data_IF_963076126101
#
_entry.id   IF_963076126101
#
_cell.length_a   1.000
_cell.length_b   1.000
_cell.length_c   1.000
_cell.angle_alpha   90.00
_cell.angle_beta   90.00
_cell.angle_gamma   90.00
#
_symmetry.space_group_name_H-M   'P 1'
#
loop_
_entity.id
_entity.type
_entity.pdbx_description
1 polymer ?
#
# COMPACT_ATOMS: atom_id res chain seq x y z
N UNK A 1 -4.27 -15.94 -10.60
CA UNK A 1 -2.66 -15.26 -10.27
C UNK A 1 -2.16 -15.88 -8.47
N UNK A 2 -1.18 -16.49 -8.21
CA UNK A 2 -0.64 -16.49 -7.18
C UNK A 2 0.03 -15.59 -6.59
N UNK A 3 -0.27 -14.60 -6.05
CA UNK A 3 1.12 -14.01 -5.30
C UNK A 3 2.07 -14.01 -4.57
N UNK A 4 1.96 -15.35 -3.98
CA UNK A 4 3.16 -15.92 -2.55
C UNK A 4 3.86 -16.07 -4.27
N UNK A 5 3.91 -16.74 -5.33
CA UNK A 5 4.77 -17.34 -5.82
C UNK A 5 5.40 -15.93 -6.81
N UNK A 6 4.60 -14.88 -7.16
CA UNK A 6 5.38 -13.73 -7.20
C UNK A 6 6.48 -12.99 -6.30
N UNK A 7 5.72 -13.03 -5.07
CA UNK A 7 6.87 -12.60 -4.18
C UNK A 7 8.29 -13.24 -4.13
N UNK A 8 7.87 -14.57 -3.86
CA UNK A 8 8.79 -15.91 -3.86
C UNK A 8 10.41 -15.64 -4.84
N UNK A 9 9.89 -14.78 -6.29
CA UNK A 9 10.73 -14.39 -7.02
C UNK A 9 11.42 -13.48 -7.02
N UNK A 10 11.43 -12.41 -5.71
CA UNK A 10 11.93 -11.67 -5.06
C UNK A 10 12.36 -11.06 -3.67
N UNK A 11 11.93 -12.47 -3.24
CA UNK A 11 12.46 -12.91 -1.66
C UNK A 11 12.71 -14.01 -1.25
N UNK A 12 13.49 -14.17 -0.64
CA UNK A 12 13.84 -15.60 -0.01
C UNK A 12 13.26 -16.14 1.32
N UNK A 13 12.16 -16.97 0.88
CA UNK A 13 11.18 -17.41 1.77
C UNK A 13 11.61 -17.58 3.42
N UNK A 14 13.04 -17.43 3.90
CA UNK A 14 13.26 -17.71 4.99
C UNK A 14 13.67 -16.36 5.20
N UNK A 15 14.18 -15.06 4.92
CA UNK A 15 14.72 -13.79 4.83
C UNK A 15 13.22 -13.29 6.20
N UNK A 16 14.11 -12.32 7.01
CA UNK A 16 12.83 -11.16 8.04
C UNK A 16 12.52 -10.37 7.26
N UNK A 17 12.90 -10.07 5.85
CA UNK A 17 12.04 -9.27 5.17
C UNK A 17 10.92 -10.19 4.42
N UNK A 18 11.12 -11.06 4.11
CA UNK A 18 9.85 -11.91 3.45
C UNK A 18 8.67 -12.25 4.94
N UNK A 19 9.05 -12.67 6.04
CA UNK A 19 8.04 -12.46 6.61
C UNK A 19 7.34 -11.17 7.25
N UNK A 20 8.48 -10.00 7.40
CA UNK A 20 7.64 -9.18 7.59
C UNK A 20 6.56 -8.78 6.48
N UNK A 21 7.27 -8.47 4.67
CA UNK A 21 6.08 -8.34 4.36
C UNK A 21 4.89 -8.96 4.05
N UNK A 22 4.88 -10.44 4.25
CA UNK A 22 4.00 -11.13 3.94
C UNK A 22 2.84 -11.41 5.31
N UNK A 23 3.38 -11.30 6.39
CA UNK A 23 2.58 -10.83 7.81
C UNK A 23 1.49 -9.38 7.21
N UNK A 24 2.56 -8.47 7.17
CA UNK A 24 1.92 -6.73 6.99
C UNK A 24 0.58 -7.08 5.79
N UNK A 25 1.09 -7.81 4.35
CA UNK A 25 -0.24 -7.75 3.43
C UNK A 25 -0.99 -9.00 3.81
N UNK A 26 -0.34 -9.47 4.37
CA UNK A 26 -1.87 -10.49 4.61
C UNK A 26 -2.98 -9.26 5.77
N UNK A 27 -2.41 -8.86 6.66
CA UNK A 27 -3.28 -8.08 7.28
C UNK A 27 -4.13 -6.83 6.66
N UNK A 28 -3.25 -6.09 5.83
CA UNK A 28 -4.12 -5.19 4.61
C UNK A 28 -5.15 -6.06 4.21
N UNK A 29 -4.31 -7.27 3.20
CA UNK A 29 -5.39 -8.02 2.82
C UNK A 29 -6.76 -8.35 3.70
N UNK A 30 -7.02 -9.14 4.66
CA UNK A 30 -7.81 -9.41 5.68
C UNK A 30 -8.51 -8.32 5.97
N UNK A 31 -8.12 -6.88 6.38
CA UNK A 31 -8.81 -5.73 6.42
C UNK A 31 -9.51 -5.09 5.56
N UNK A 32 -8.67 -5.29 3.98
CA UNK A 32 -9.42 -4.76 2.82
C UNK A 32 -10.43 -5.74 2.35
N UNK A 33 -10.37 -6.93 2.56
CA UNK A 33 -11.55 -7.48 2.15
C UNK A 33 -12.81 -8.09 3.20
N UNK A 34 -12.30 -8.20 4.43
CA UNK A 34 -13.77 -7.86 5.51
C UNK A 34 -14.20 -6.28 5.25
N UNK A 35 -13.72 -5.95 4.89
CA UNK A 35 -14.67 -4.09 4.82
C UNK A 35 -15.55 -4.60 2.96
N UNK A 36 -15.11 -5.00 2.53
CA UNK A 36 -15.35 -5.19 0.86
C UNK A 36 -16.67 -5.69 0.94
N UNK A 37 -16.54 -7.37 1.80
CA UNK A 37 -17.61 -7.86 2.04
C UNK A 37 -18.87 -7.36 2.97
N UNK A 38 -18.86 -6.08 3.87
CA UNK A 38 -20.09 -5.63 4.02
C UNK A 38 -20.56 -4.72 3.08
N UNK A 39 -20.07 -4.26 2.15
CA UNK A 39 -20.62 -3.49 0.94
C UNK A 39 -20.68 -4.39 -0.22
N UNK A 40 -21.65 -5.23 -0.08
CA UNK A 40 -21.97 -5.90 -1.39
C UNK A 40 -22.65 -4.72 -2.34
N UNK A 41 -23.09 -3.33 -1.90
CA UNK A 41 -23.74 -2.42 -3.09
C UNK A 41 -22.52 -2.12 -4.03
N UNK A 42 -21.33 -1.89 -3.41
CA UNK A 42 -20.15 -1.60 -4.33
C UNK A 42 -19.93 -2.74 -5.40
N UNK A 43 -20.18 -3.68 -5.47
CA UNK A 43 -19.52 -4.88 -6.27
C UNK A 43 -18.22 -5.09 -6.76
N UNK A 44 -17.36 -4.82 -5.38
CA UNK A 44 -16.23 -4.35 -5.62
C UNK A 44 -15.43 -6.43 -5.80
N UNK A 45 -14.47 -5.99 -6.44
CA UNK A 45 -13.49 -7.26 -7.08
C UNK A 45 -12.60 -7.79 -5.94
N UNK A 46 -13.08 -8.40 -5.01
CA UNK A 46 -12.95 -9.78 -3.75
C UNK A 46 -11.36 -10.22 -4.12
N UNK A 47 -11.72 -10.81 -5.09
CA UNK A 47 -10.34 -11.47 -5.37
C UNK A 47 -9.00 -10.51 -6.12
N UNK A 48 -9.83 -10.09 -6.71
CA UNK A 48 -8.51 -8.30 -7.24
C UNK A 48 -7.98 -7.74 -5.79
N UNK A 49 -9.07 -7.69 -4.65
CA UNK A 49 -8.65 -6.77 -3.73
C UNK A 49 -7.66 -7.62 -2.99
N UNK A 50 -7.92 -9.06 -2.48
CA UNK A 50 -7.03 -9.59 -1.90
C UNK A 50 -5.41 -9.96 -2.87
N UNK A 51 -5.56 -10.21 -3.98
CA UNK A 51 -4.06 -10.21 -4.64
C UNK A 51 -3.41 -9.25 -4.99
N UNK A 52 -4.13 -7.88 -4.85
CA UNK A 52 -3.30 -6.62 -5.13
C UNK A 52 -2.95 -6.14 -3.66
N UNK A 53 -3.25 -6.14 -2.56
CA UNK A 53 -3.22 -6.28 -1.28
C UNK A 53 -1.62 -7.27 -0.76
N UNK A 54 -1.64 -8.40 -1.52
CA UNK A 54 -1.04 -9.08 -1.06
C UNK A 54 0.58 -8.27 -1.54
N UNK A 55 0.42 -8.11 -2.93
CA UNK A 55 1.38 -7.24 -3.45
C UNK A 55 1.66 -6.08 -3.20
N UNK A 56 0.97 -4.89 -2.57
CA UNK A 56 1.13 -3.77 -3.11
C UNK A 56 2.29 -2.70 -2.27
N UNK A 57 3.00 -3.71 -1.35
CA UNK A 57 4.46 -3.65 -1.10
C UNK A 57 5.59 -4.47 -1.70
N UNK A 58 5.41 -4.86 -2.58
CA UNK A 58 6.50 -5.98 -3.22
C UNK A 58 7.95 -5.01 -3.75
N UNK A 59 7.66 -3.97 -3.66
CA UNK A 59 9.00 -2.93 -4.26
C UNK A 59 9.93 -2.97 -2.68
N UNK A 60 9.48 -2.80 -1.90
CA UNK A 60 10.41 -2.70 -0.86
C UNK A 60 11.99 -2.57 -0.06
N UNK A 61 12.17 -4.23 -0.80
CA UNK A 61 13.64 -5.00 -0.99
C UNK A 61 14.06 -4.31 -1.89
N UNK A 62 13.84 -3.20 -2.67
CA UNK A 62 14.80 -1.93 -3.41
C UNK A 62 15.14 -1.57 -2.52
N UNK A 63 14.03 -1.03 -1.70
CA UNK A 63 14.85 0.16 -1.12
C UNK A 63 15.99 0.04 0.62
N UNK A 64 16.08 1.10 0.72
CA UNK A 64 17.51 1.04 2.13
C UNK A 64 15.98 1.65 3.41
N UNK A 65 15.98 0.30 4.19
CA UNK A 65 15.15 0.27 5.20
C UNK A 65 15.59 -0.74 6.14
N UNK A 66 16.46 -1.08 6.72
CA UNK A 66 17.52 -1.76 7.48
C UNK A 66 16.81 -2.50 8.49
N UNK A 67 15.28 -1.29 9.48
CA UNK A 67 14.60 -1.78 10.73
C UNK A 67 13.71 -3.15 9.90
N UNK A 68 13.42 -3.07 8.86
CA UNK A 68 12.81 -3.98 8.16
C UNK A 68 13.57 -5.34 7.23
N UNK A 69 14.71 -4.99 7.22
CA UNK A 69 16.14 -5.94 7.31
C UNK A 69 15.66 -5.96 5.48
N UNK A 70 15.37 -4.56 4.48
CA UNK A 70 15.71 -4.06 3.22
C UNK A 70 17.06 -3.73 3.04
N UNK A 71 17.61 -3.94 2.22
CA UNK A 71 19.18 -3.40 2.05
C UNK A 71 19.32 -2.85 0.34
N UNK A 72 18.32 -2.55 -0.20
CA UNK A 72 18.36 -1.82 -1.35
C UNK A 72 19.11 -0.89 -1.62
N UNK A 73 18.80 -0.08 -2.44
CA UNK A 73 19.86 1.03 -2.63
C UNK A 73 18.72 2.29 -2.53
N UNK A 74 17.29 2.63 -3.00
CA UNK A 74 16.17 3.39 -3.44
C UNK A 74 15.82 3.74 -1.82
N UNK A 75 15.94 5.42 -1.55
CA UNK A 75 14.69 5.90 -0.75
C UNK A 75 13.57 5.33 -0.48
N UNK A 76 13.59 4.92 0.87
CA UNK A 76 11.68 4.11 0.39
C UNK A 76 10.87 4.69 0.62
N UNK A 77 10.44 5.69 0.03
CA UNK A 77 9.40 6.32 -0.58
C UNK A 77 9.63 5.83 -2.32
N UNK A 78 9.98 5.29 -2.39
CA UNK A 78 10.61 5.15 -4.02
C UNK A 78 9.99 3.15 -4.23
N UNK A 79 9.46 2.91 -3.59
CA UNK A 79 8.98 0.88 -2.45
C UNK A 79 7.91 0.65 -3.93
N UNK A 80 6.85 2.09 -3.74
CA UNK A 80 5.64 1.71 -4.66
C UNK A 80 5.54 1.80 -6.19
N UNK A 81 6.47 2.66 -7.02
CA UNK A 81 6.40 2.82 -7.92
C UNK A 81 7.73 1.77 -8.53
N UNK A 82 8.33 1.46 -7.94
CA UNK A 82 9.55 0.47 -8.17
C UNK A 82 8.62 -1.02 -8.10
N UNK A 83 8.03 -1.33 -6.78
CA UNK A 83 7.21 -2.02 -6.98
C UNK A 83 6.22 -2.14 -7.98
N UNK A 84 5.53 -1.50 -8.57
CA UNK A 84 4.43 -1.13 -9.51
C UNK A 84 5.10 -1.64 -11.37
N UNK A 85 6.70 -1.15 -11.73
CA UNK A 85 7.72 -1.31 -12.16
C UNK A 85 7.75 -2.68 -12.92
N UNK A 86 8.17 -3.36 -11.75
CA UNK A 86 8.36 -5.10 -11.69
C UNK A 86 7.30 -5.70 -11.92
N UNK A 87 5.83 -5.74 -11.42
CA UNK A 87 4.20 -6.12 -11.54
C UNK A 87 3.76 -6.05 -12.74
N UNK A 88 4.19 -4.54 -13.45
CA UNK A 88 3.75 -4.58 -15.03
C UNK A 88 4.91 -4.98 -15.80
N UNK A 89 6.09 -5.66 -15.69
CA UNK A 89 7.11 -6.71 -16.65
C UNK A 89 6.69 -7.76 -16.35
N UNK A 90 6.08 -8.30 -15.27
CA UNK A 90 5.31 -9.57 -15.35
C UNK A 90 3.92 -9.26 -15.69
N UNK A 91 3.51 -8.85 -16.20
CA UNK A 91 2.39 -8.40 -17.26
C UNK A 91 1.13 -8.06 -16.28
N UNK A 92 1.41 -7.54 -14.74
CA UNK A 92 0.19 -7.40 -14.09
C UNK A 92 -0.54 -5.74 -13.52
N UNK A 93 -0.56 -4.89 -14.72
CA UNK A 93 -1.05 -3.56 -15.04
C UNK A 93 -1.63 -2.88 -13.67
N UNK A 94 -2.74 -4.01 -13.53
CA UNK A 94 -3.92 -3.43 -12.73
C UNK A 94 -3.20 -3.32 -11.09
N UNK A 95 -2.73 -4.81 -10.67
CA UNK A 95 -1.97 -4.76 -9.56
C UNK A 95 -0.87 -3.31 -9.61
N UNK A 96 -0.16 -3.39 -10.07
CA UNK A 96 0.28 -2.15 -10.19
C UNK A 96 0.33 -0.90 -10.21
N UNK A 97 -0.55 -0.62 -10.29
CA UNK A 97 -1.78 0.71 -10.04
C UNK A 97 -1.44 0.88 -8.52
N UNK A 98 -2.18 -0.72 -7.78
CA UNK A 98 -2.43 -0.35 -6.29
C UNK A 98 -0.96 -0.56 -5.64
N UNK A 99 0.17 -1.07 -6.20
CA UNK A 99 1.60 -1.17 -5.76
C UNK A 99 2.11 0.68 -6.01
N UNK A 100 1.92 1.20 -6.77
CA UNK A 100 1.95 2.62 -7.57
C UNK A 100 1.43 4.26 -6.32
N UNK A 101 0.07 3.29 -6.05
CA UNK A 101 -0.68 4.69 -5.54
C UNK A 101 -1.01 4.47 -4.06
N UNK A 102 -0.59 3.41 -3.40
CA UNK A 102 -0.61 3.37 -1.85
C UNK A 102 0.45 4.37 -0.54
N UNK A 103 1.13 5.12 -1.41
CA UNK A 103 2.09 5.61 -0.60
C UNK A 103 1.21 7.05 -0.17
N UNK A 104 1.68 6.83 1.45
CA UNK A 104 0.34 7.81 2.13
C UNK A 104 -0.83 7.86 1.90
N UNK A 105 -1.76 8.59 1.14
CA UNK A 105 -3.00 8.14 0.92
C UNK A 105 -3.40 8.58 -1.21
N UNK A 106 -1.71 8.71 -1.28
CA UNK A 106 -1.47 8.75 -3.25
C UNK A 106 -0.58 10.22 -3.13
N UNK A 107 0.60 10.11 -4.02
CA UNK A 107 1.03 11.69 -4.54
C UNK A 107 0.59 11.91 -5.36
N UNK A 108 0.24 13.83 -5.50
CA UNK A 108 0.54 14.10 -6.33
C UNK A 108 1.33 14.57 -7.10
N UNK A 109 1.20 15.44 -8.93
CA UNK A 109 2.29 15.82 -8.82
C UNK A 109 2.92 17.22 -8.50
N UNK A 110 1.45 18.15 -7.99
CA UNK A 110 1.79 18.97 -6.85
C UNK A 110 2.42 18.82 -5.72
N UNK A 111 2.19 17.65 -4.68
CA UNK A 111 3.04 17.33 -4.10
C UNK A 111 4.77 16.40 -4.42
N UNK A 112 5.13 15.87 -5.15
CA UNK A 112 6.17 15.58 -5.54
C UNK A 112 6.78 16.61 -5.69
N UNK A 113 6.61 17.59 -6.86
CA UNK A 113 7.13 18.84 -6.98
C UNK A 113 7.56 19.63 -5.80
N UNK A 114 6.70 19.76 -4.99
CA UNK A 114 6.65 21.34 -4.05
C UNK A 114 7.74 20.29 -2.52
N UNK A 115 7.89 19.20 -2.78
CA UNK A 115 8.83 18.22 -1.81
C UNK A 115 9.85 17.64 -2.01
N UNK A 116 10.19 18.22 -3.18
CA UNK A 116 11.21 17.42 -4.40
C UNK A 116 11.18 15.90 -4.30
N UNK A 117 9.90 15.05 -4.18
CA UNK A 117 10.67 13.78 -3.82
C UNK A 117 10.95 13.15 -5.29
N UNK A 118 11.77 11.85 -5.01
CA UNK A 118 12.76 11.22 -5.71
C UNK A 118 11.77 9.54 -6.49
N UNK A 119 10.71 10.17 -7.38
CA UNK A 119 9.95 9.69 -7.79
C UNK A 119 9.15 9.81 -8.86
N UNK A 120 9.10 9.52 -9.95
CA UNK A 120 7.99 9.98 -10.96
C UNK A 120 7.15 11.40 -11.09
N UNK A 121 7.35 12.08 -11.97
CA UNK A 121 6.34 13.15 -11.49
C UNK A 121 5.07 12.92 -12.57
N UNK A 122 4.26 11.97 -11.81
CA UNK A 122 3.29 11.77 -12.54
C UNK A 122 1.89 11.60 -11.36
N UNK A 123 0.76 11.26 -11.25
CA UNK A 123 -0.72 10.91 -10.48
C UNK A 123 -0.62 9.78 -9.81
N UNK A 124 -0.05 9.84 -8.62
CA UNK A 124 0.18 8.50 -8.05
C UNK A 124 -1.28 8.71 -7.13
N UNK A 125 -2.24 9.36 -7.06
CA UNK A 125 -3.26 8.53 -6.16
C UNK A 125 -4.33 7.23 -6.34
N UNK A 126 -4.72 7.51 -5.48
CA UNK A 126 -5.72 5.93 -5.52
C UNK A 126 -6.88 6.54 -6.29
N UNK A 127 -7.36 5.77 -7.58
CA UNK A 127 -8.34 6.13 -8.72
C UNK A 127 -9.51 5.11 -8.37
N UNK A 128 -9.57 3.89 -8.68
CA UNK A 128 -10.33 2.94 -8.33
C UNK A 128 -10.83 2.95 -7.34
N UNK A 129 -11.84 2.00 -6.73
CA UNK A 129 -12.55 2.06 -5.54
C UNK A 129 -11.58 0.98 -4.72
N UNK A 130 -11.44 0.23 -5.54
CA UNK A 130 -9.96 -0.90 -5.03
C UNK A 130 -8.68 -0.27 -4.38
N UNK A 131 -8.63 0.67 -5.14
CA UNK A 131 -7.35 1.06 -5.27
C UNK A 131 -7.49 1.77 -3.80
N UNK A 132 -8.57 2.80 -3.56
CA UNK A 132 -8.57 3.59 -2.60
C UNK A 132 -9.11 2.62 -0.95
N UNK A 133 -9.86 1.76 -0.88
CA UNK A 133 -9.95 0.76 0.25
C UNK A 133 -9.04 -0.02 0.63
N UNK A 134 -7.77 -0.70 -0.42
CA UNK A 134 -6.59 -1.00 -0.34
C UNK A 134 -5.72 -0.17 0.57
N UNK A 135 -5.89 0.72 -0.11
CA UNK A 135 -4.37 2.17 0.20
C UNK A 135 -5.02 2.33 1.50
N UNK A 136 -6.52 2.89 1.94
CA UNK A 136 -6.79 2.95 3.42
C UNK A 136 -6.95 1.87 4.28
N UNK A 137 -6.81 0.29 3.89
CA UNK A 137 -6.29 -0.50 4.75
C UNK A 137 -4.90 -0.57 4.97
N UNK A 138 -3.97 -0.28 4.47
CA UNK A 138 -2.62 -0.40 4.77
C UNK A 138 -2.35 0.94 5.76
N UNK A 139 -3.25 2.03 6.00
CA UNK A 139 -3.18 2.43 6.91
C UNK A 139 -2.74 2.14 8.53
N UNK A 140 -3.83 1.19 8.81
CA UNK A 140 -3.92 0.80 9.81
C UNK A 140 -2.92 -0.20 10.43
N UNK A 141 -1.96 -0.64 9.57
CA UNK A 141 -0.63 -1.85 9.90
C UNK A 141 0.77 -1.07 9.67
N UNK A 142 1.93 -1.64 10.52
CA UNK A 142 3.37 -1.15 10.17
C UNK A 142 3.70 -2.01 10.03
N UNK A 143 5.35 -2.27 9.54
CA UNK A 143 5.90 -3.10 9.08
C UNK A 143 7.07 -3.36 10.10
N UNK A 144 7.10 -2.66 11.38
CA UNK A 144 7.72 -2.59 12.33
C UNK A 144 7.04 -3.11 13.97
N UNK A 145 5.80 -3.17 13.90
CA UNK A 145 4.82 -3.38 14.62
C UNK A 145 3.31 -4.18 14.24
N UNK A 146 3.72 -5.93 14.12
CA UNK A 146 3.37 -6.30 13.11
C UNK A 146 2.08 -6.65 13.81
N UNK A 147 1.70 -6.83 14.81
CA UNK A 147 0.88 -7.26 16.16
C UNK A 147 -0.34 -6.51 16.03
N UNK A 148 -0.05 -5.33 15.73
CA UNK A 148 -1.66 -4.10 16.24
C UNK A 148 -2.16 -3.50 14.92
N UNK A 149 -3.03 -3.20 15.36
CA UNK A 149 -3.96 -2.20 14.88
C UNK A 149 -3.45 -0.75 15.25
N UNK A 150 -3.63 0.17 14.58
CA UNK A 150 -3.42 1.51 14.61
C UNK A 150 -5.23 2.20 14.95
N UNK A 151 -5.00 2.99 15.70
CA UNK A 151 -6.26 3.53 15.85
C UNK A 151 -6.00 4.50 15.41
N UNK A 152 -7.79 5.21 14.48
CA UNK A 152 -7.73 5.80 13.32
C UNK A 152 -7.17 7.59 13.74
N UNK A 153 -7.15 8.07 14.65
CA UNK A 153 -6.51 8.78 15.40
C UNK A 153 -5.22 9.12 15.40
N UNK A 154 -4.79 8.01 15.92
CA UNK A 154 -2.61 8.20 15.33
C UNK A 154 -2.56 7.65 14.24
N UNK A 155 -3.49 7.62 13.03
CA UNK A 155 -3.20 7.52 11.35
C UNK A 155 -3.35 9.07 11.13
N UNK A 156 -4.55 9.67 11.53
CA UNK A 156 -4.68 11.22 11.09
C UNK A 156 -3.37 11.79 11.77
N UNK A 157 -2.98 11.80 12.83
CA UNK A 157 -1.44 12.49 13.25
C UNK A 157 -0.67 12.06 12.13
N UNK A 158 -0.30 10.95 11.63
CA UNK A 158 0.25 10.89 10.96
C UNK A 158 0.44 11.37 9.57
N UNK A 159 -1.04 10.94 9.07
CA UNK A 159 -1.17 11.84 7.90
C UNK A 159 -0.96 13.14 8.00
N UNK A 160 -1.12 14.11 8.84
CA UNK A 160 -0.75 15.57 9.23
C UNK A 160 0.54 15.83 8.83
N UNK A 161 1.71 15.29 9.08
CA UNK A 161 2.80 15.30 7.97
C UNK A 161 2.87 15.69 6.88
N UNK A 162 1.96 15.04 5.81
CA UNK A 162 1.96 15.28 4.13
C UNK A 162 0.88 16.03 4.00
N UNK A 163 0.06 16.50 4.94
CA UNK A 163 -0.80 17.61 4.24
C UNK A 163 -2.11 17.49 5.01
N UNK A 164 -2.97 18.40 5.02
CA UNK A 164 -4.46 18.79 5.74
C UNK A 164 -4.98 17.64 4.12
N UNK A 165 -4.84 17.53 3.26
CA UNK A 165 -5.25 16.44 1.89
C UNK A 165 -5.14 15.75 2.42
N UNK A 166 -4.10 15.05 3.08
CA UNK A 166 -4.04 13.26 3.13
C UNK A 166 -4.91 13.10 4.27
N UNK A 167 -5.26 14.01 5.37
CA UNK A 167 -6.21 13.61 6.67
C UNK A 167 -7.59 13.58 6.01
N UNK A 168 -8.10 14.86 5.22
CA UNK A 168 -9.45 15.30 4.85
C UNK A 168 -9.34 13.96 3.87
N UNK A 169 -9.07 13.28 2.86
CA UNK A 169 -9.03 12.19 2.18
C UNK A 169 -9.08 10.89 3.00
N UNK A 170 -8.21 10.67 3.97
CA UNK A 170 -8.08 9.34 4.80
C UNK A 170 -9.74 9.25 5.71
N UNK A 171 -10.24 10.83 5.91
CA UNK A 171 -11.84 10.98 6.80
C UNK A 171 -12.77 10.53 5.74
N UNK A 172 -12.42 11.18 4.52
CA UNK A 172 -13.93 10.50 3.46
C UNK A 172 -13.71 9.33 3.17
N UNK A 173 -12.78 8.64 3.16
CA UNK A 173 -12.76 6.67 3.11
C UNK A 173 -12.92 6.19 5.11
N UNK A 174 -12.77 7.19 6.09
CA UNK A 174 -13.57 6.57 7.39
C UNK A 174 -15.16 6.49 7.07
N UNK A 175 -15.78 7.94 6.46
CA UNK A 175 -17.02 7.84 6.31
C UNK A 175 -17.77 6.62 5.04
N UNK A 176 -17.03 6.35 4.15
CA UNK A 176 -17.30 5.17 2.98
C UNK A 176 -17.21 4.35 3.05
N UNK A 177 -15.99 3.63 4.18
CA UNK A 177 -15.39 2.46 4.63
C UNK A 177 -16.21 2.30 5.98
N UNK A 178 -16.31 3.02 6.83
CA UNK A 178 -16.57 2.29 8.16
C UNK A 178 -18.12 2.75 8.71
N UNK A 179 -18.42 3.79 8.02
CA UNK A 179 -19.89 4.67 7.94
C UNK A 179 -19.77 6.03 9.06
N UNK A 180 -18.26 6.24 9.76
CA UNK A 180 -17.82 7.02 10.39
C UNK A 180 -17.44 8.60 10.40
#
# INVERSE_FOLDING_TARGET
>A
MNPLEIIQTCYHPESRAYEILITHSRSVADKAVAIAETHPEMELDIPFIREAALLHDIGIFLCHAPEIDCHGQAPYICHGYLGADLLRKKGYPRHALVCERHTGTGLSPELIRQRNLPVPLREMRPQSIEEQLICFADKFFSKTKLDREKPIEKIRKGLAAYGEDDVARFDAWCKLFLGK
#
